data_IF_284241431763
#
_entry.id   IF_284241431763
#
_cell.length_a   1.000
_cell.length_b   1.000
_cell.length_c   1.000
_cell.angle_alpha   90.00
_cell.angle_beta   90.00
_cell.angle_gamma   90.00
#
_symmetry.space_group_name_H-M   'P 1'
#
loop_
_entity.id
_entity.type
_entity.pdbx_description
1 polymer ?
#
# COMPACT_ATOMS: atom_id res chain seq x y z
N UNK A 1 -14.96 -24.43 -10.95
CA UNK A 1 -13.40 -23.87 -11.33
C UNK A 1 -12.75 -23.40 -9.76
N UNK A 2 -13.17 -23.97 -8.76
CA UNK A 2 -13.02 -23.54 -7.46
C UNK A 2 -11.12 -23.90 -7.30
N UNK A 3 -10.58 -25.13 -7.56
CA UNK A 3 -9.41 -25.79 -7.75
C UNK A 3 -7.79 -24.82 -8.21
N UNK A 4 -8.27 -24.17 -8.93
CA UNK A 4 -7.24 -22.95 -9.55
C UNK A 4 -7.22 -21.81 -9.10
N UNK A 5 -8.50 -21.19 -8.33
CA UNK A 5 -8.57 -20.08 -8.00
C UNK A 5 -8.09 -19.38 -6.41
N UNK A 6 -7.05 -18.89 -6.44
CA UNK A 6 -6.52 -19.02 -4.69
C UNK A 6 -7.74 -17.63 -4.59
N UNK A 7 -7.55 -16.56 -4.52
CA UNK A 7 -8.22 -15.35 -4.57
C UNK A 7 -8.54 -14.48 -4.98
N UNK A 8 -9.95 -13.95 -4.48
CA UNK A 8 -10.77 -13.31 -5.57
C UNK A 8 -10.60 -11.70 -4.21
N UNK A 9 -10.00 -10.31 -4.37
CA UNK A 9 -10.04 -9.60 -3.72
C UNK A 9 -10.36 -8.07 -5.37
N UNK A 10 -11.46 -7.68 -4.20
CA UNK A 10 -12.29 -6.53 -4.92
C UNK A 10 -12.24 -5.13 -3.34
N UNK A 11 -11.88 -4.20 -3.47
CA UNK A 11 -11.67 -3.27 -2.96
C UNK A 11 -11.82 -1.70 -3.78
N UNK A 12 -12.98 -0.99 -3.12
CA UNK A 12 -12.84 0.69 -3.84
C UNK A 12 -11.57 1.35 -2.54
N UNK A 13 -11.03 1.13 -1.57
CA UNK A 13 -10.24 1.72 -1.11
C UNK A 13 -8.97 1.03 -0.86
N UNK A 14 -8.18 0.72 -2.61
CA UNK A 14 -7.01 0.09 -2.47
C UNK A 14 -6.08 1.18 -3.09
N UNK A 15 -4.84 1.60 -2.33
CA UNK A 15 -3.85 2.22 -2.25
C UNK A 15 -2.21 1.55 -2.66
N UNK A 16 -1.95 0.18 -3.13
CA UNK A 16 -1.34 -0.26 -3.42
C UNK A 16 -0.81 -1.39 -3.00
N UNK A 17 0.14 -2.69 -3.04
CA UNK A 17 1.06 -3.29 -2.33
C UNK A 17 1.47 -2.95 -1.35
N UNK A 18 1.30 -3.12 0.18
CA UNK A 18 2.28 -2.51 1.25
C UNK A 18 3.55 -3.78 0.57
N UNK A 19 4.66 -3.46 0.12
CA UNK A 19 5.64 -4.10 0.66
C UNK A 19 6.05 -5.07 1.45
N UNK A 20 6.14 -6.28 1.32
CA UNK A 20 6.13 -7.38 1.98
C UNK A 20 7.25 -7.24 2.84
N UNK A 21 8.32 -6.73 2.82
CA UNK A 21 9.43 -6.27 3.65
C UNK A 21 9.35 -5.03 4.22
N UNK A 22 8.75 -4.90 5.42
CA UNK A 22 8.54 -3.67 6.10
C UNK A 22 8.68 -3.76 7.85
N UNK A 23 8.25 -4.94 8.25
CA UNK A 23 8.74 -4.91 9.67
C UNK A 23 10.10 -5.67 10.24
N UNK A 24 11.08 -4.81 9.83
CA UNK A 24 12.33 -4.54 11.21
C UNK A 24 13.37 -4.01 10.36
N UNK A 25 13.95 -2.69 11.24
CA UNK A 25 14.79 -2.49 11.48
C UNK A 25 15.79 -1.30 10.60
N UNK A 26 15.98 0.11 10.86
CA UNK A 26 16.94 0.57 11.55
C UNK A 26 18.39 -0.21 11.79
N UNK A 27 18.91 -0.25 10.49
CA UNK A 27 20.46 -0.59 10.53
C UNK A 27 21.14 -0.42 8.90
N UNK A 28 21.84 0.63 9.05
CA UNK A 28 22.56 1.35 7.71
C UNK A 28 23.39 -0.27 7.03
N UNK A 29 24.11 0.40 5.85
CA UNK A 29 25.48 0.67 6.04
C UNK A 29 25.64 2.54 5.14
N UNK A 30 26.93 2.83 4.94
CA UNK A 30 27.28 4.02 4.11
C UNK A 30 27.44 4.08 2.79
N UNK A 31 27.15 5.30 2.50
CA UNK A 31 28.16 5.63 1.65
C UNK A 31 28.81 7.60 1.70
N UNK A 32 29.33 8.09 2.37
CA UNK A 32 30.47 8.56 2.01
C UNK A 32 29.83 10.03 1.13
N UNK A 33 29.52 11.19 2.18
CA UNK A 33 30.00 12.58 1.87
C UNK A 33 28.84 13.70 0.90
N UNK A 34 28.33 14.42 1.34
CA UNK A 34 27.53 15.28 0.30
C UNK A 34 26.10 15.10 -0.31
N UNK A 35 25.20 14.95 0.46
CA UNK A 35 23.90 14.91 -0.68
C UNK A 35 22.53 15.05 0.49
N UNK A 36 22.20 16.12 0.78
CA UNK A 36 21.24 15.82 2.17
C UNK A 36 19.93 16.69 1.41
N UNK A 37 19.20 15.67 0.80
CA UNK A 37 17.97 15.60 0.17
C UNK A 37 17.01 14.87 -0.12
N UNK A 38 17.83 13.71 -0.38
CA UNK A 38 16.92 12.17 -0.76
C UNK A 38 16.34 11.67 0.32
N UNK A 39 16.62 11.79 1.24
CA UNK A 39 15.83 10.85 2.41
C UNK A 39 14.73 11.66 3.11
N UNK A 40 14.10 13.18 2.45
CA UNK A 40 13.48 13.92 2.79
C UNK A 40 12.26 13.67 2.47
N UNK A 41 11.86 13.41 0.87
CA UNK A 41 11.00 13.05 0.01
C UNK A 41 10.04 12.06 0.18
N UNK A 42 10.02 10.55 0.98
CA UNK A 42 9.15 10.01 0.92
C UNK A 42 8.24 10.07 2.20
N UNK A 43 8.82 10.98 3.03
CA UNK A 43 7.18 11.71 4.08
C UNK A 43 6.44 12.51 2.78
N UNK A 44 6.83 13.40 2.40
CA UNK A 44 6.27 14.15 1.29
C UNK A 44 5.08 13.48 0.41
N UNK A 45 5.60 12.56 0.07
CA UNK A 45 4.38 11.65 -0.76
C UNK A 45 3.61 10.78 -0.06
N UNK A 46 3.32 10.91 1.44
CA UNK A 46 2.04 10.40 2.10
C UNK A 46 0.13 11.32 1.82
N UNK A 47 0.32 12.14 1.01
CA UNK A 47 -0.47 13.04 0.35
C UNK A 47 -0.97 12.63 -0.89
N UNK A 48 -0.10 11.47 -1.71
CA UNK A 48 -0.43 11.19 -3.11
C UNK A 48 -0.84 9.50 -3.37
N UNK A 49 -1.41 9.32 -2.19
CA UNK A 49 -1.61 7.88 -1.90
C UNK A 49 -3.23 7.91 -2.44
N UNK A 50 -3.27 7.45 -4.09
CA UNK A 50 -4.65 7.87 -4.60
C UNK A 50 -5.17 6.78 -4.59
N UNK A 51 -6.57 6.61 -4.26
CA UNK A 51 -7.39 5.04 -3.87
C UNK A 51 -7.86 5.09 -5.03
N UNK A 52 -7.77 4.04 -4.93
CA UNK A 52 -8.52 3.19 -6.57
C UNK A 52 -9.56 1.81 -6.56
N UNK A 53 -10.47 1.65 -7.32
CA UNK A 53 -11.04 0.56 -7.35
C UNK A 53 -10.48 -0.69 -7.91
N UNK A 54 -9.98 -1.37 -7.34
CA UNK A 54 -9.61 -2.71 -8.06
C UNK A 54 -10.04 -4.00 -7.97
N UNK A 55 -9.84 -4.61 -8.62
CA UNK A 55 -10.48 -6.52 -8.73
C UNK A 55 -8.91 -6.74 -9.08
N UNK A 56 -8.52 -7.61 -7.96
CA UNK A 56 -7.54 -8.15 -8.42
C UNK A 56 -8.26 -10.20 -7.96
N UNK A 57 -7.60 -11.42 -9.27
CA UNK A 57 -8.06 -12.43 -8.89
C UNK A 57 -6.88 -13.02 -9.39
N UNK A 58 -6.42 -14.00 -8.31
CA UNK A 58 -5.37 -14.82 -8.24
C UNK A 58 -5.47 -15.99 -8.49
N UNK A 59 -4.75 -16.53 -9.92
CA UNK A 59 -5.55 -17.89 -10.21
C UNK A 59 -4.05 -19.16 -9.93
N UNK A 60 -3.93 -20.12 -9.06
CA UNK A 60 -2.90 -20.71 -9.18
C UNK A 60 -2.78 -21.83 -10.12
N UNK A 61 -2.22 -21.72 -11.11
CA UNK A 61 -2.00 -22.20 -12.77
C UNK A 61 -1.36 -23.69 -12.74
N UNK A 62 -0.49 -23.90 -11.65
CA UNK A 62 0.40 -25.20 -11.36
C UNK A 62 -0.83 -25.75 -10.39
N UNK A 63 -1.40 -25.50 -10.10
CA UNK A 63 -2.33 -26.53 -8.79
C UNK A 63 -3.12 -27.92 -9.39
N UNK A 64 -3.40 -27.62 -10.89
CA UNK A 64 -3.89 -28.61 -12.16
C UNK A 64 -3.13 -29.61 -12.17
N UNK A 65 -2.56 -30.57 -10.84
CA UNK A 65 -1.91 -31.83 -11.20
C UNK A 65 -2.02 -32.63 -12.18
N UNK A 66 -1.13 -32.00 -12.94
CA UNK A 66 -0.44 -32.95 -14.28
C UNK A 66 -0.99 -32.50 -15.39
N UNK A 67 -1.54 -31.84 -15.84
CA UNK A 67 -1.92 -31.18 -17.13
C UNK A 67 -0.23 -30.55 -17.61
N UNK A 68 -0.46 -30.55 -19.40
CA UNK A 68 0.51 -30.09 -19.68
C UNK A 68 0.32 -29.02 -20.25
N UNK A 69 1.55 -27.98 -19.95
CA UNK A 69 1.37 -26.55 -20.27
C UNK A 69 0.57 -25.56 -21.28
N UNK A 70 0.37 -26.86 -22.26
CA UNK A 70 -0.30 -26.16 -23.65
C UNK A 70 -2.19 -26.33 -23.28
N UNK A 71 -2.39 -27.71 -22.43
CA UNK A 71 -3.52 -27.60 -22.11
C UNK A 71 -3.73 -26.42 -21.08
N UNK A 72 -2.98 -26.23 -20.32
CA UNK A 72 -3.14 -25.42 -19.28
C UNK A 72 -3.23 -23.54 -19.79
N UNK A 73 -2.69 -23.61 -20.92
CA UNK A 73 -3.04 -21.94 -21.57
C UNK A 73 -4.21 -22.08 -22.15
N UNK A 74 -4.65 -22.72 -22.53
CA UNK A 74 -6.12 -23.16 -23.24
C UNK A 74 -7.31 -22.82 -22.47
N UNK A 75 -7.31 -23.65 -20.95
CA UNK A 75 -7.96 -23.75 -19.93
C UNK A 75 -8.12 -22.26 -19.82
N UNK A 76 -6.74 -21.89 -18.99
CA UNK A 76 -6.63 -20.00 -18.61
C UNK A 76 -7.00 -18.98 -19.82
N UNK A 77 -6.65 -18.96 -21.01
CA UNK A 77 -7.26 -18.42 -22.15
C UNK A 77 -8.98 -18.09 -22.19
N UNK A 78 -9.30 -20.08 -22.59
CA UNK A 78 -11.12 -19.96 -22.33
C UNK A 78 -11.84 -19.38 -21.39
N UNK A 79 -11.40 -20.10 -20.28
CA UNK A 79 -12.69 -19.96 -18.67
C UNK A 79 -12.16 -18.95 -17.87
N UNK A 80 -10.78 -19.03 -17.28
CA UNK A 80 -10.28 -18.01 -16.74
C UNK A 80 -10.46 -16.67 -16.58
N UNK A 81 -10.16 -16.43 -18.08
CA UNK A 81 -10.16 -14.74 -18.74
C UNK A 81 -11.92 -14.25 -19.11
N UNK A 82 -12.76 -15.32 -19.33
CA UNK A 82 -14.34 -15.39 -19.30
C UNK A 82 -14.88 -15.15 -17.90
N UNK A 83 -14.16 -16.03 -16.98
CA UNK A 83 -14.71 -15.81 -15.46
C UNK A 83 -14.11 -13.83 -14.96
N UNK A 84 -13.26 -13.72 -15.30
CA UNK A 84 -12.56 -11.99 -14.88
C UNK A 84 -12.91 -11.07 -15.77
N UNK A 85 -13.57 -11.46 -17.06
CA UNK A 85 -14.69 -10.30 -17.80
C UNK A 85 -16.00 -10.67 -17.47
N UNK A 86 -16.59 -11.44 -16.92
CA UNK A 86 -17.99 -11.45 -16.33
C UNK A 86 -18.05 -10.93 -14.67
N UNK A 87 -16.63 -11.12 -14.11
CA UNK A 87 -17.06 -10.72 -12.63
C UNK A 87 -16.00 -8.82 -13.03
N UNK A 88 -15.64 -8.53 -14.05
CA UNK A 88 -15.84 -7.11 -14.12
C UNK A 88 -16.86 -6.48 -14.49
N UNK A 89 -17.84 -7.05 -15.48
CA UNK A 89 -19.14 -6.29 -16.09
C UNK A 89 -20.01 -6.57 -14.59
N UNK A 90 -20.18 -7.63 -13.67
CA UNK A 90 -20.74 -7.54 -12.86
C UNK A 90 -20.39 -6.42 -11.78
N UNK A 91 -19.13 -6.26 -11.21
CA UNK A 91 -18.24 -5.35 -10.31
C UNK A 91 -18.85 -3.86 -10.66
N UNK A 92 -18.89 -3.49 -12.16
CA UNK A 92 -19.16 -2.85 -12.68
C UNK A 92 -20.44 -2.27 -12.57
N UNK A 93 -21.42 -3.05 -12.92
CA UNK A 93 -22.64 -2.73 -12.86
C UNK A 93 -23.49 -2.50 -11.05
N UNK A 94 -22.62 -3.09 -10.36
CA UNK A 94 -23.24 -3.62 -8.97
C UNK A 94 -23.27 -2.30 -8.10
N UNK A 95 -24.82 -2.32 -7.53
CA UNK A 95 -25.42 -1.13 -7.20
C UNK A 95 -25.87 -1.74 -6.04
N UNK A 96 -26.00 -1.18 -4.85
CA UNK A 96 -26.55 -0.93 -3.40
C UNK A 96 -27.82 -1.13 -4.25
N UNK A 97 -28.46 -1.83 -3.59
CA UNK A 97 -30.22 -1.51 -3.90
C UNK A 97 -31.18 -1.45 -2.35
N UNK A 98 -30.34 -1.32 -0.92
CA UNK A 98 -30.74 -0.68 0.19
C UNK A 98 -30.19 0.41 0.40
N UNK A 99 -30.21 1.70 0.69
CA UNK A 99 -29.91 3.14 1.03
C UNK A 99 -29.35 2.84 2.15
N UNK A 100 -29.80 1.63 3.33
CA UNK A 100 -28.80 2.09 4.56
C UNK A 100 -27.96 1.26 4.47
N UNK A 101 -27.66 0.06 3.54
CA UNK A 101 -26.43 -0.20 3.16
C UNK A 101 -25.26 0.45 2.75
N UNK A 102 -25.62 1.57 1.52
CA UNK A 102 -25.28 2.72 1.05
C UNK A 102 -25.05 3.30 1.74
N UNK A 103 -25.43 3.96 2.98
CA UNK A 103 -24.62 5.17 4.29
C UNK A 103 -23.74 4.73 4.71
N UNK A 104 -24.12 3.38 5.16
CA UNK A 104 -23.17 2.35 5.75
C UNK A 104 -21.61 2.59 5.48
N UNK A 105 -21.59 2.33 3.90
CA UNK A 105 -20.71 2.07 3.04
C UNK A 105 -19.67 2.89 2.96
N UNK A 106 -20.84 4.38 2.72
CA UNK A 106 -20.32 5.92 2.51
C UNK A 106 -19.19 6.20 3.90
N UNK A 107 -20.23 6.22 4.82
CA UNK A 107 -19.46 6.71 6.62
C UNK A 107 -18.50 5.65 6.76
N UNK A 108 -18.20 4.25 6.12
CA UNK A 108 -16.85 3.55 6.29
C UNK A 108 -15.91 4.10 5.43
N UNK A 109 -16.14 4.72 4.52
CA UNK A 109 -15.26 5.02 3.79
C UNK A 109 -14.83 6.72 3.84
N UNK A 110 -15.39 7.23 4.90
CA UNK A 110 -15.53 8.86 5.79
C UNK A 110 -14.40 8.47 6.58
N UNK A 111 -15.08 7.52 7.34
CA UNK A 111 -13.90 7.31 8.63
C UNK A 111 -12.72 6.42 8.41
N UNK A 112 -12.20 6.30 7.41
CA UNK A 112 -10.99 5.58 6.89
C UNK A 112 -10.12 6.16 6.64
N UNK A 113 -10.55 7.52 5.71
CA UNK A 113 -10.04 8.72 5.15
C UNK A 113 -10.10 9.52 6.63
N UNK A 114 -10.85 9.60 7.39
CA UNK A 114 -10.25 10.25 8.74
C UNK A 114 -9.41 9.80 9.29
N UNK A 115 -9.39 8.77 9.71
CA UNK A 115 -8.40 7.72 10.27
C UNK A 115 -7.00 7.71 9.13
N UNK A 116 -6.79 7.82 8.43
CA UNK A 116 -5.50 7.92 7.90
C UNK A 116 -4.68 9.51 7.49
N UNK A 117 -5.90 10.68 7.83
CA UNK A 117 -5.42 11.66 8.13
C UNK A 117 -4.59 12.13 9.17
N UNK A 118 -5.18 11.51 9.97
CA UNK A 118 -4.63 11.75 11.54
C UNK A 118 -3.81 10.71 11.50
N UNK A 119 -3.46 9.81 10.85
CA UNK A 119 -2.22 9.26 11.12
C UNK A 119 -1.16 9.91 10.69
N UNK A 120 -1.19 10.58 9.48
CA UNK A 120 -0.42 11.59 8.61
C UNK A 120 -0.04 12.46 9.27
N UNK A 121 -0.78 13.45 9.71
CA UNK A 121 -0.84 14.46 10.21
C UNK A 121 0.89 14.06 11.73
N UNK A 122 0.10 13.41 12.56
CA UNK A 122 0.87 12.52 13.45
C UNK A 122 2.04 12.19 13.19
N UNK A 123 1.98 11.32 12.33
CA UNK A 123 3.89 11.28 11.85
C UNK A 123 4.33 12.53 11.84
N UNK A 124 3.61 13.21 10.19
CA UNK A 124 4.25 14.51 10.41
C UNK A 124 4.99 15.34 11.46
N UNK A 125 3.79 15.73 12.73
CA UNK A 125 4.14 16.24 13.94
C UNK A 125 5.40 15.39 14.79
N UNK A 126 5.60 14.01 14.63
CA UNK A 126 6.82 13.53 15.13
C UNK A 126 8.46 13.84 14.54
N UNK A 127 8.19 13.64 13.42
CA UNK A 127 8.74 14.18 12.46
C UNK A 127 9.38 15.52 12.81
N UNK A 128 9.26 16.41 12.73
CA UNK A 128 8.98 17.39 12.61
C UNK A 128 9.72 17.57 14.28
N UNK A 129 9.29 17.39 15.46
CA UNK A 129 9.78 17.53 16.80
C UNK A 129 11.09 16.27 16.62
N UNK A 130 11.71 15.42 16.09
CA UNK A 130 12.67 14.99 15.95
C UNK A 130 14.07 15.87 15.37
N UNK A 131 13.38 16.69 14.12
CA UNK A 131 14.23 17.65 13.82
C UNK A 131 14.99 18.67 14.53
N UNK A 132 13.47 18.89 15.24
CA UNK A 132 14.07 19.87 16.35
C UNK A 132 15.05 19.55 17.71
N UNK A 133 14.64 18.44 17.92
CA UNK A 133 15.68 17.90 18.76
C UNK A 133 17.30 17.88 18.24
N UNK A 134 17.32 16.93 17.34
CA UNK A 134 18.53 16.61 16.44
C UNK A 134 18.81 17.96 16.14
N UNK A 135 18.54 18.98 15.72
CA UNK A 135 19.24 20.26 15.88
C UNK A 135 20.09 20.85 17.03
N UNK A 136 18.66 21.17 18.47
CA UNK A 136 19.02 21.49 19.45
C UNK A 136 20.49 20.45 19.82
N UNK A 137 20.22 19.15 19.95
CA UNK A 137 21.19 18.39 20.06
C UNK A 137 22.94 18.49 19.48
N UNK A 138 22.76 18.51 18.15
CA UNK A 138 24.05 18.65 16.85
C UNK A 138 24.58 20.17 18.03
N UNK A 139 23.56 21.49 17.85
CA UNK A 139 24.17 22.62 18.56
C UNK A 139 24.89 22.64 19.29
N UNK A 140 24.37 21.58 20.62
CA UNK A 140 24.97 21.75 22.28
C UNK A 140 26.03 20.84 21.88
N UNK A 141 26.20 19.33 20.81
CA UNK A 141 27.51 18.88 20.97
C UNK A 141 28.66 19.42 20.16
N UNK A 142 27.98 20.55 19.23
CA UNK A 142 29.18 21.85 18.53
C UNK A 142 29.81 22.90 19.55
N UNK A 143 29.06 23.17 19.94
CA UNK A 143 29.46 24.02 21.43
C UNK A 143 30.70 23.04 22.23
N UNK A 144 30.15 22.12 22.67
CA UNK A 144 31.21 21.71 23.49
C UNK A 144 32.62 20.82 22.88
N UNK A 145 32.46 20.83 21.20
CA UNK A 145 33.75 20.46 20.93
C UNK A 145 35.11 21.74 20.78
N UNK A 146 34.09 23.33 20.92
CA UNK A 146 34.57 24.22 20.69
C UNK A 146 35.09 24.92 21.98
N UNK A 147 34.88 24.85 23.02
CA UNK A 147 35.41 24.48 23.84
C UNK A 147 36.50 23.91 24.57
N UNK A 148 37.08 22.92 23.77
CA UNK A 148 38.31 22.00 24.42
C UNK A 148 38.98 22.40 23.37
N UNK A 149 39.08 22.92 22.72
CA UNK A 149 40.46 23.55 22.10
C UNK A 149 41.12 24.77 22.13
#
# INVERSE_FOLDING_TARGET
FPDALEYIYVSDQYTGMKSQNGEQQSSSPPPTTSGSAAQQQDALNASERSVRRVLIVAFNITAQNGRSLQVTSETIGSDYLRLVLHLIEFVSAFRFKSKELKNKAIKNRQRIEEQFLKSVNLQRQEQAQIRREDKRRAEKEKVMQSDDA
#
